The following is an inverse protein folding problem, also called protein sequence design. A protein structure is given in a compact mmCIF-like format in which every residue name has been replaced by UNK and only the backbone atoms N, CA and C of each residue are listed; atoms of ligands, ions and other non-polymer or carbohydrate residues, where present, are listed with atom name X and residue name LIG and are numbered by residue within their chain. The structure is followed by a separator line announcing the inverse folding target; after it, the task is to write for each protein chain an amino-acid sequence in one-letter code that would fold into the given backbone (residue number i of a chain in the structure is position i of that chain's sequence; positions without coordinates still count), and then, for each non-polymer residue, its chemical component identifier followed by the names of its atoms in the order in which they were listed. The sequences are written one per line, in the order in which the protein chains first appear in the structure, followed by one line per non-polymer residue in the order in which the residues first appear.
data_IF_092131820630
#
_entry.id   IF_092131820630
#
_cell.length_a   1.000
_cell.length_b   1.000
_cell.length_c   1.000
_cell.angle_alpha   90.00
_cell.angle_beta   90.00
_cell.angle_gamma   90.00
#
_symmetry.space_group_name_H-M   'P 1'
#
loop_
_entity.id
_entity.type
_entity.pdbx_description
1 polymer ?
#
# COMPACT_ATOMS: atom_id res chain seq x y z
N UNK A 1 -4.24 -11.69 18.25
CA UNK A 1 -4.87 -10.85 17.93
C UNK A 1 -6.16 -10.85 17.58
N UNK A 2 -7.26 -10.63 18.21
CA UNK A 2 -8.84 -10.74 18.12
C UNK A 2 -9.60 -9.87 17.57
N UNK A 3 -10.05 -8.91 16.85
CA UNK A 3 -10.29 -7.64 16.19
C UNK A 3 -11.65 -8.15 16.03
N UNK A 4 -12.31 -7.32 15.74
CA UNK A 4 -13.91 -6.79 15.34
C UNK A 4 -14.84 -6.71 16.44
N UNK A 5 -16.15 -6.50 15.91
CA UNK A 5 -17.45 -6.29 17.04
C UNK A 5 -17.39 -8.04 18.01
N UNK A 6 -16.98 -8.87 17.57
CA UNK A 6 -17.36 -10.22 18.58
C UNK A 6 -16.26 -10.66 19.12
N UNK A 7 -15.29 -9.97 19.48
CA UNK A 7 -13.76 -9.55 20.36
C UNK A 7 -14.61 -9.78 21.89
N UNK A 8 -14.45 -10.88 22.66
CA UNK A 8 -14.55 -11.54 23.92
C UNK A 8 -13.85 -10.69 24.84
N UNK A 9 -12.72 -9.92 24.35
CA UNK A 9 -11.86 -8.81 25.17
C UNK A 9 -10.98 -9.83 25.96
N UNK A 10 -10.40 -10.86 25.68
CA UNK A 10 -9.69 -11.96 26.70
C UNK A 10 -8.66 -11.55 26.97
N UNK A 11 -8.14 -11.54 28.66
CA UNK A 11 -6.90 -11.48 28.76
C UNK A 11 -6.31 -12.11 28.59
N UNK A 12 -4.97 -11.54 28.32
CA UNK A 12 -3.77 -12.45 27.91
C UNK A 12 -2.73 -12.14 29.37
N UNK A 13 -1.78 -12.94 29.43
CA UNK A 13 -0.48 -12.96 30.35
C UNK A 13 0.49 -13.91 29.54
N UNK A 14 1.53 -13.11 29.63
CA UNK A 14 3.16 -13.50 29.58
C UNK A 14 3.82 -13.13 30.03
N UNK A 15 4.38 -14.80 30.82
CA UNK A 15 5.03 -14.90 31.94
C UNK A 15 4.67 -14.60 33.30
N UNK A 16 3.50 -14.65 33.99
CA UNK A 16 2.94 -14.34 34.44
C UNK A 16 2.50 -12.54 34.54
N UNK A 17 2.76 -11.51 33.77
CA UNK A 17 2.70 -10.60 33.39
C UNK A 17 1.52 -10.28 32.50
N UNK A 18 0.37 -9.52 32.81
CA UNK A 18 -0.52 -9.44 31.82
C UNK A 18 -0.61 -7.91 30.65
N UNK A 19 -0.97 -8.85 29.76
CA UNK A 19 -1.05 -7.29 28.36
C UNK A 19 -1.69 -6.63 28.17
N UNK A 20 -1.13 -5.72 28.20
CA UNK A 20 -1.95 -4.42 28.29
C UNK A 20 -2.46 -4.39 26.83
N UNK A 21 -4.33 -3.96 26.63
CA UNK A 21 -4.86 -3.60 25.40
C UNK A 21 -3.93 -2.48 24.47
N UNK A 22 -3.80 -2.61 23.57
CA UNK A 22 -3.47 -1.35 22.52
C UNK A 22 -4.55 -1.42 21.75
N UNK A 23 -4.73 -0.09 20.89
CA UNK A 23 -5.80 0.71 20.13
C UNK A 23 -4.94 0.55 18.97
N UNK A 24 -3.29 0.25 18.63
CA UNK A 24 -2.60 -0.12 17.33
C UNK A 24 -1.48 -0.64 17.75
N UNK A 25 -1.51 -1.68 17.29
CA UNK A 25 -0.40 -2.44 17.63
C UNK A 25 0.65 -2.79 15.97
N UNK A 26 2.41 -2.21 16.03
CA UNK A 26 2.97 -2.44 14.74
C UNK A 26 3.92 -3.77 14.71
N UNK A 27 2.92 -4.36 13.66
CA UNK A 27 3.91 -5.87 13.16
C UNK A 27 4.00 -5.68 11.79
N UNK A 28 5.42 -6.32 11.87
CA UNK A 28 6.85 -6.09 10.84
C UNK A 28 6.60 -4.36 10.41
N UNK A 29 6.43 -3.41 10.81
CA UNK A 29 6.69 -2.12 10.00
C UNK A 29 5.45 -1.53 9.78
N UNK A 30 4.39 -2.22 9.76
CA UNK A 30 2.72 -2.07 9.45
C UNK A 30 2.04 -1.77 10.69
N UNK A 31 1.60 -0.76 10.63
CA UNK A 31 0.13 -0.26 11.82
C UNK A 31 -0.98 -0.62 11.78
N UNK A 32 -1.07 -1.11 13.03
CA UNK A 32 -2.49 -2.45 12.50
C UNK A 32 -3.70 -1.47 13.14
N UNK A 33 -4.60 -0.53 13.16
CA UNK A 33 -5.87 0.13 14.26
C UNK A 33 -6.76 -1.47 14.48
N UNK A 34 -8.05 -1.03 15.89
CA UNK A 34 -8.90 -1.46 15.86
C UNK A 34 -9.97 -1.77 15.06
N UNK A 35 -10.17 -0.71 14.28
CA UNK A 35 -10.80 -0.11 13.14
C UNK A 35 -10.46 -0.96 11.36
N UNK A 36 -9.15 -1.60 11.54
CA UNK A 36 -8.51 -2.09 10.43
C UNK A 36 -8.75 -1.00 8.97
N UNK A 37 -8.84 0.02 8.99
CA UNK A 37 -8.51 0.96 8.35
C UNK A 37 -6.93 1.89 7.94
N UNK A 38 -6.70 1.28 6.92
CA UNK A 38 -5.60 1.93 6.40
C UNK A 38 -4.79 3.02 6.81
N UNK A 39 -5.39 3.82 6.68
CA UNK A 39 -5.92 5.43 7.00
C UNK A 39 -4.33 5.97 8.06
N UNK A 40 -4.34 5.12 9.06
CA UNK A 40 -3.48 5.65 10.05
C UNK A 40 -2.14 5.19 9.60
N UNK A 41 -2.15 4.06 8.98
CA UNK A 41 -0.62 3.37 8.03
C UNK A 41 -0.23 4.71 7.37
N UNK A 42 -1.26 4.85 6.64
CA UNK A 42 -0.86 5.31 5.16
C UNK A 42 -0.21 6.95 5.67
N UNK A 43 -1.25 7.19 7.04
CA UNK A 43 -0.44 8.47 7.41
C UNK A 43 0.80 8.44 7.95
N UNK A 44 1.10 7.52 8.54
CA UNK A 44 2.64 7.34 9.55
C UNK A 44 3.61 6.99 8.14
N UNK A 45 3.38 5.79 7.14
CA UNK A 45 3.91 5.71 6.19
C UNK A 45 4.60 7.54 5.19
N UNK A 46 3.40 7.98 5.02
CA UNK A 46 3.45 9.37 4.01
C UNK A 46 4.59 10.66 5.42
N UNK A 47 4.48 9.91 6.53
CA UNK A 47 5.03 11.19 7.65
C UNK A 47 6.29 10.46 7.16
N UNK A 48 7.24 9.08 7.74
CA UNK A 48 8.53 8.61 7.25
C UNK A 48 8.60 9.15 5.67
N UNK A 49 7.83 9.03 4.68
CA UNK A 49 8.50 9.41 3.65
C UNK A 49 8.84 11.20 3.47
N UNK A 50 7.88 11.63 3.71
CA UNK A 50 8.17 13.21 4.38
C UNK A 50 9.50 13.35 4.57
N UNK A 51 10.01 12.71 5.83
CA UNK A 51 11.12 12.72 6.65
C UNK A 51 11.98 12.85 6.05
N UNK A 52 12.46 11.48 5.51
CA UNK A 52 13.34 11.38 3.82
C UNK A 52 13.66 12.34 3.23
N UNK A 53 12.28 12.86 2.73
CA UNK A 53 12.55 13.71 1.81
C UNK A 53 12.91 15.15 1.84
N UNK A 54 12.66 15.23 2.99
CA UNK A 54 12.97 16.83 3.62
C UNK A 54 14.38 16.84 3.87
N UNK A 55 14.88 15.27 4.74
CA UNK A 55 16.13 14.96 4.32
C UNK A 55 17.59 15.62 3.58
N UNK A 56 17.14 14.93 2.23
CA UNK A 56 17.15 14.84 1.04
C UNK A 56 17.23 16.40 0.68
N UNK A 57 16.32 17.61 0.58
CA UNK A 57 16.48 18.43 0.62
C UNK A 57 17.13 19.12 1.14
N UNK A 58 17.64 19.16 2.36
CA UNK A 58 18.27 20.02 3.08
C UNK A 58 19.83 19.66 2.98
N UNK A 59 20.36 18.62 2.53
CA UNK A 59 21.20 18.06 3.12
C UNK A 59 21.85 18.31 1.23
N UNK A 60 21.42 18.15 -0.06
CA UNK A 60 21.61 18.44 -0.99
C UNK A 60 21.43 19.69 -1.64
N UNK A 61 22.82 20.68 -1.79
CA UNK A 61 22.39 22.13 -2.68
C UNK A 61 22.01 22.31 -3.91
N UNK A 62 22.28 21.05 -4.32
CA UNK A 62 22.33 20.92 -6.41
C UNK A 62 21.36 19.39 -6.26
N UNK A 63 19.93 19.83 -6.96
CA UNK A 63 18.97 18.20 -6.76
C UNK A 63 19.08 17.94 -8.48
N UNK A 64 19.69 18.02 -9.65
CA UNK A 64 19.39 17.05 -10.90
C UNK A 64 18.21 15.86 -10.53
N UNK A 65 17.80 15.96 -11.85
CA UNK A 65 16.74 15.23 -12.01
C UNK A 65 17.04 13.40 -11.81
N UNK A 66 17.80 13.16 -12.32
CA UNK A 66 18.66 11.80 -11.94
C UNK A 66 18.93 11.53 -10.74
N UNK A 67 19.62 12.43 -9.83
CA UNK A 67 19.59 12.19 -8.55
C UNK A 67 18.64 12.04 -7.76
N UNK A 68 17.75 13.14 -8.01
CA UNK A 68 16.29 13.01 -7.75
C UNK A 68 15.75 11.98 -7.69
N UNK A 69 15.49 11.50 -8.70
CA UNK A 69 15.00 10.10 -9.38
C UNK A 69 15.48 9.25 -8.30
N UNK A 70 16.74 8.94 -8.11
CA UNK A 70 18.00 8.03 -7.96
C UNK A 70 17.65 7.80 -5.91
N UNK A 71 17.59 9.25 -5.33
CA UNK A 71 17.31 9.11 -4.04
C UNK A 71 15.86 9.01 -3.51
N UNK A 72 14.72 9.51 -4.41
CA UNK A 72 13.52 8.85 -4.08
C UNK A 72 13.24 7.75 -3.95
N UNK A 73 13.66 6.54 -5.31
CA UNK A 73 13.55 5.20 -5.15
C UNK A 73 14.02 4.22 -4.37
N UNK A 74 15.27 4.86 -3.83
CA UNK A 74 15.95 4.03 -2.73
C UNK A 74 15.47 4.40 -1.05
N UNK A 75 15.31 5.63 -1.06
CA UNK A 75 15.06 6.15 0.11
C UNK A 75 13.68 6.30 0.69
N UNK A 76 13.27 7.07 -0.50
CA UNK A 76 11.79 7.42 -0.24
C UNK A 76 10.61 6.99 -0.18
N UNK A 77 10.95 6.31 -1.54
CA UNK A 77 9.78 5.35 -2.25
C UNK A 77 9.57 3.68 -1.14
N UNK A 78 10.46 3.20 -0.96
CA UNK A 78 10.44 2.18 0.02
C UNK A 78 9.36 2.07 1.45
N UNK A 79 9.23 3.23 1.94
CA UNK A 79 8.42 3.63 3.15
C UNK A 79 7.19 3.91 2.63
N UNK A 80 6.81 4.01 1.48
CA UNK A 80 5.57 4.18 0.92
C UNK A 80 5.15 3.14 0.12
N UNK A 81 5.46 2.15 0.31
CA UNK A 81 5.22 0.76 -0.69
C UNK A 81 5.81 -0.31 0.01
N UNK A 82 6.49 -0.23 0.98
CA UNK A 82 6.72 -1.63 1.59
C UNK A 82 5.43 -2.38 2.26
N UNK A 83 5.48 -3.63 1.94
CA UNK A 83 4.61 -4.70 2.01
C UNK A 83 3.17 -4.05 1.91
N UNK A 84 2.98 -3.42 0.52
CA UNK A 84 1.46 -2.78 0.55
C UNK A 84 0.47 -4.37 -0.59
N UNK A 85 0.79 -5.03 -0.60
CA UNK A 85 0.04 -5.99 -0.23
C UNK A 85 -0.74 -6.80 0.85
N UNK A 86 -0.36 -5.85 1.97
CA UNK A 86 -1.01 -6.41 3.19
C UNK A 86 -2.18 -5.22 3.12
N UNK A 87 -1.68 -3.89 3.14
CA UNK A 87 -2.25 -2.49 3.54
C UNK A 87 -2.66 -1.54 2.60
N UNK A 88 -3.00 -1.81 1.25
CA UNK A 88 -2.90 -0.98 -0.03
C UNK A 88 -4.40 -0.40 -0.01
N UNK A 89 -4.20 0.83 0.35
CA UNK A 89 -5.25 2.07 0.72
C UNK A 89 -6.32 1.90 -0.47
N UNK A 90 -7.77 1.70 0.28
CA UNK A 90 -9.24 1.84 -1.03
C UNK A 90 -9.75 2.94 -0.88
N UNK A 91 -9.37 4.11 0.06
CA UNK A 91 -9.82 5.38 0.17
C UNK A 91 -9.16 6.04 -0.54
N UNK A 92 -9.58 7.31 -1.29
CA UNK A 92 -9.46 7.71 -2.16
C UNK A 92 -8.90 8.84 -1.30
N UNK A 93 -8.54 9.71 -0.32
CA UNK A 93 -7.84 10.35 0.60
C UNK A 93 -6.66 9.86 0.82
N UNK A 94 -6.27 8.34 1.09
CA UNK A 94 -5.78 8.05 1.74
C UNK A 94 -4.19 7.73 0.42
N UNK A 95 -4.78 7.33 -0.25
CA UNK A 95 -4.14 7.51 -1.55
C UNK A 95 -3.34 8.26 -2.10
N UNK A 96 -4.20 10.10 -2.12
CA UNK A 96 -3.40 10.84 -2.18
C UNK A 96 -2.74 11.48 -1.04
N UNK A 97 -2.68 11.11 0.10
CA UNK A 97 -1.77 11.36 1.06
C UNK A 97 -0.31 10.77 0.61
N UNK A 98 -0.91 9.72 0.09
CA UNK A 98 0.57 8.56 -0.28
C UNK A 98 1.25 9.69 -1.75
N UNK A 99 0.54 10.05 -2.48
CA UNK A 99 0.68 10.20 -3.94
C UNK A 99 1.28 11.85 -3.62
N UNK A 100 0.67 12.72 -2.14
CA UNK A 100 1.35 13.77 -2.30
C UNK A 100 2.62 13.83 -1.61
N UNK A 101 3.12 12.37 -1.48
CA UNK A 101 4.80 12.37 -0.93
C UNK A 101 5.38 12.82 -2.74
N UNK A 102 4.89 11.73 -3.72
CA UNK A 102 6.07 11.75 -4.64
C UNK A 102 5.75 13.26 -5.41
N UNK A 103 4.72 13.59 -5.01
CA UNK A 103 4.30 14.68 -5.84
C UNK A 103 5.34 16.02 -5.19
N UNK A 104 5.87 16.00 -3.77
CA UNK A 104 6.68 16.99 -2.95
C UNK A 104 8.20 16.49 -3.25
N UNK A 105 8.58 15.63 -3.44
CA UNK A 105 9.59 14.51 -4.16
C UNK A 105 10.22 15.20 -5.38
N UNK A 106 8.93 15.29 -6.39
CA UNK A 106 9.69 15.71 -7.73
C UNK A 106 9.52 16.93 -8.27
N UNK A 107 9.06 17.63 -6.89
CA UNK A 107 8.87 19.06 -7.26
C UNK A 107 10.28 19.88 -6.25
N UNK A 108 11.15 19.03 -5.81
CA UNK A 108 12.77 19.10 -5.16
C UNK A 108 13.48 19.54 -6.54
N UNK A 109 13.19 19.13 -7.67
CA UNK A 109 13.74 19.69 -8.90
C UNK A 109 13.37 20.92 -9.39
N UNK A 110 14.30 21.78 -9.70
CA UNK A 110 13.83 23.90 -9.56
C UNK A 110 13.51 23.59 -10.86
N UNK A 111 13.91 23.05 -12.33
CA UNK A 111 13.64 22.86 -13.35
C UNK A 111 11.98 22.32 -13.72
N UNK A 112 11.34 21.66 -12.62
CA UNK A 112 10.07 21.12 -12.97
C UNK A 112 9.18 21.78 -11.56
N UNK A 113 9.42 22.66 -10.75
CA UNK A 113 8.72 23.07 -9.43
C UNK A 113 7.45 23.59 -10.20
N UNK A 114 7.32 24.27 -11.40
CA UNK A 114 5.91 24.73 -12.17
C UNK A 114 5.21 23.94 -13.42
N UNK A 115 5.91 22.87 -13.45
CA UNK A 115 5.77 22.19 -14.97
C UNK A 115 3.92 20.86 -14.17
N UNK A 116 3.40 20.80 -14.38
CA UNK A 116 1.46 19.78 -13.85
C UNK A 116 2.59 18.59 -13.34
N UNK A 117 1.69 17.33 -12.72
CA UNK A 117 2.28 16.84 -11.66
C UNK A 117 2.68 15.53 -12.93
N UNK A 118 1.58 15.47 -13.74
CA UNK A 118 1.49 13.96 -14.80
C UNK A 118 2.75 14.35 -16.05
N UNK A 119 2.95 15.41 -16.12
CA UNK A 119 4.21 15.74 -17.02
C UNK A 119 5.67 15.51 -16.46
N UNK A 120 5.43 16.29 -15.16
CA UNK A 120 6.30 15.79 -14.24
C UNK A 120 6.98 14.45 -14.25
N UNK A 121 5.98 13.30 -13.79
CA UNK A 121 6.39 12.12 -13.68
C UNK A 121 6.64 11.89 -15.63
N UNK A 122 6.30 11.93 -16.52
CA UNK A 122 6.61 11.64 -17.92
C UNK A 122 8.35 11.88 -18.18
N UNK A 123 8.55 13.19 -17.59
CA UNK A 123 9.85 13.48 -17.89
C UNK A 123 11.13 12.99 -17.01
N UNK A 124 10.49 12.26 -15.68
CA UNK A 124 11.20 11.90 -15.06
C UNK A 124 11.29 10.14 -15.05
N UNK A 125 10.38 10.22 -16.17
CA UNK A 125 9.97 8.25 -16.39
C UNK A 125 9.51 7.52 -14.65
N UNK A 126 8.73 8.24 -14.50
CA UNK A 126 7.96 7.73 -12.98
C UNK A 126 6.51 7.43 -13.79
N UNK A 127 6.26 6.13 -12.79
CA UNK A 127 4.58 6.05 -12.64
C UNK A 127 4.22 6.64 -10.97
N UNK A 128 2.89 6.56 -11.26
CA UNK A 128 1.91 7.10 -10.30
C UNK A 128 2.02 5.98 -9.25
N UNK A 129 2.09 6.04 -7.59
CA UNK A 129 2.52 5.46 -7.02
C UNK A 129 0.96 4.52 -6.72
N UNK A 130 -0.13 4.87 -7.02
CA UNK A 130 -1.74 3.95 -7.54
C UNK A 130 -1.26 2.90 -8.00
N UNK A 131 -0.45 3.14 -9.65
CA UNK A 131 -0.57 2.55 -10.67
C UNK A 131 0.59 1.37 -10.17
N UNK A 132 1.38 1.35 -9.30
CA UNK A 132 2.60 0.84 -8.80
C UNK A 132 1.88 -0.48 -7.74
N UNK A 133 0.78 -0.02 -6.65
CA UNK A 133 0.04 -0.41 -6.08
C UNK A 133 -0.51 -2.02 -6.79
N UNK A 134 -1.22 -1.37 -7.58
CA UNK A 134 -1.92 -1.90 -8.26
C UNK A 134 -1.15 -3.38 -8.98
N UNK A 135 0.02 -3.08 -9.75
CA UNK A 135 0.98 -3.78 -9.94
C UNK A 135 1.16 -5.07 -9.36
N UNK A 136 1.69 -4.17 -8.07
CA UNK A 136 1.98 -5.05 -6.71
C UNK A 136 0.70 -6.31 -6.81
N UNK A 137 -0.42 -5.96 -6.19
CA UNK A 137 -1.70 -6.31 -6.21
C UNK A 137 -1.86 -7.73 -7.22
N UNK A 138 -1.38 -7.22 -8.68
CA UNK A 138 -1.83 -8.29 -9.50
C UNK A 138 -0.68 -9.48 -9.46
N UNK A 139 0.58 -8.87 -9.32
CA UNK A 139 1.91 -9.77 -8.83
C UNK A 139 1.35 -10.97 -7.92
N UNK A 140 0.89 -10.26 -6.73
CA UNK A 140 0.36 -11.07 -5.34
C UNK A 140 -1.02 -12.06 -5.70
N UNK A 141 -1.97 -11.36 -6.97
CA UNK A 141 -2.47 -12.64 -7.19
C UNK A 141 -2.28 -13.85 -8.04
N UNK A 142 -1.31 -13.01 -9.31
CA UNK A 142 -0.26 -14.29 -9.74
C UNK A 142 0.15 -15.10 -9.01
N UNK A 143 0.87 -14.94 -7.94
CA UNK A 143 1.94 -15.49 -7.01
C UNK A 143 0.27 -17.44 -6.51
N UNK A 144 -0.92 -15.99 -6.07
CA UNK A 144 -1.52 -17.31 -5.20
C UNK A 144 -2.19 -18.18 -6.49
N UNK A 145 -2.76 -17.67 -7.33
CA UNK A 145 -3.37 -18.40 -8.35
C UNK A 145 -2.18 -19.44 -8.92
N UNK A 146 -1.00 -19.16 -9.28
CA UNK A 146 0.26 -20.62 -9.35
C UNK A 146 0.76 -21.00 -8.39
N UNK A 147 0.44 -21.35 -7.17
CA UNK A 147 0.61 -21.95 -5.55
C UNK A 147 2.27 -21.54 -5.39
N UNK A 148 2.64 -19.93 -5.95
CA UNK A 148 3.73 -19.59 -5.41
C UNK A 148 3.86 -18.69 -4.47
N UNK A 149 3.10 -19.10 -3.47
CA UNK A 149 2.85 -18.32 -1.89
C UNK A 149 1.91 -19.23 -1.27
N UNK A 150 2.52 -19.26 -0.27
CA UNK A 150 1.80 -19.99 0.82
C UNK A 150 0.38 -19.70 1.14
N UNK A 151 -0.25 -18.74 0.60
CA UNK A 151 -1.78 -18.68 0.67
C UNK A 151 -2.47 -19.50 -0.25
N UNK A 152 -3.68 -19.53 0.47
CA UNK A 152 -5.03 -20.43 -0.50
C UNK A 152 -5.74 -19.93 -1.12
N UNK A 153 -5.54 -20.33 -2.13
CA UNK A 153 -6.69 -19.89 -3.19
C UNK A 153 -8.33 -19.04 -3.27
N UNK A 154 -8.58 -20.80 -2.87
CA UNK A 154 -9.80 -20.55 -2.20
C UNK A 154 -10.13 -19.88 -0.98
N UNK A 155 -9.49 -19.11 -0.58
CA UNK A 155 -9.59 -18.45 0.57
C UNK A 155 -10.07 -17.08 0.07
N UNK A 156 -9.53 -16.84 -1.42
CA UNK A 156 -9.21 -14.99 -1.83
C UNK A 156 -10.13 -15.71 -3.22
N UNK A 157 -10.11 -16.16 -3.56
CA UNK A 157 -10.65 -16.24 -4.82
C UNK A 157 -11.68 -17.41 -5.01
N UNK A 158 -12.53 -17.38 -6.26
CA UNK A 158 -12.99 -18.17 -7.21
C UNK A 158 -12.55 -18.54 -8.15
N UNK A 159 -12.68 -19.01 -9.66
CA UNK A 159 -12.48 -18.69 -10.87
C UNK A 159 -14.21 -18.64 -11.12
N UNK A 160 -14.25 -18.01 -11.96
CA UNK A 160 -15.94 -17.34 -12.92
C UNK A 160 -16.24 -18.94 -13.24
N UNK A 161 -17.50 -19.46 -12.50
CA UNK A 161 -17.79 -20.81 -13.60
C UNK A 161 -18.63 -20.28 -14.48
N UNK A 162 -17.94 -20.31 -16.02
CA UNK A 162 -18.41 -19.75 -16.91
C UNK A 162 -18.99 -18.80 -17.50
N UNK A 163 -18.29 -18.39 -18.44
CA UNK A 163 -19.10 -16.64 -19.27
C UNK A 163 -19.51 -17.65 -20.41
N UNK A 164 -20.71 -17.16 -20.72
CA UNK A 164 -21.07 -17.86 -22.07
C UNK A 164 -20.94 -16.79 -23.67
N UNK A 165 -19.36 -16.01 -22.94
CA UNK A 165 -18.61 -15.42 -24.02
C UNK A 165 -17.30 -15.67 -24.23
N UNK A 166 -16.52 -15.18 -24.89
CA UNK A 166 -15.00 -15.38 -25.22
C UNK A 166 -14.63 -14.40 -23.90
N UNK A 167 -14.47 -15.21 -22.96
CA UNK A 167 -13.20 -14.33 -21.95
C UNK A 167 -12.41 -15.59 -21.80
N UNK A 168 -11.07 -15.17 -20.62
CA UNK A 168 -10.27 -16.40 -20.62
C UNK A 168 -10.45 -16.83 -19.38
N UNK A 169 -9.81 -17.96 -19.61
CA UNK A 169 -9.70 -19.00 -18.51
C UNK A 169 -9.29 -19.19 -17.09
N UNK A 170 -8.70 -18.42 -17.23
CA UNK A 170 -8.00 -17.69 -15.71
C UNK A 170 -9.27 -16.26 -14.97
N UNK A 171 -10.11 -16.56 -15.72
CA UNK A 171 -11.16 -15.48 -14.97
C UNK A 171 -11.45 -15.58 -13.95
N UNK A 172 -10.93 -14.34 -12.67
CA UNK A 172 -11.39 -14.59 -10.96
C UNK A 172 -12.52 -13.69 -10.60
N UNK A 173 -13.40 -14.26 -9.91
CA UNK A 173 -14.47 -13.82 -9.49
C UNK A 173 -14.37 -13.33 -8.04
N UNK A 174 -14.52 -12.22 -7.33
CA UNK A 174 -14.39 -11.63 -5.94
C UNK A 174 -15.69 -12.69 -4.91
N UNK A 175 -15.00 -12.74 -4.08
CA UNK A 175 -16.13 -13.50 -2.94
C UNK A 175 -16.48 -12.51 -2.50
N UNK A 176 -17.94 -12.77 -2.18
CA UNK A 176 -18.49 -11.76 -1.84
C UNK A 176 -18.25 -11.55 0.02
N UNK A 177 -18.35 -10.47 0.62
CA UNK A 177 -17.79 -10.00 2.00
C UNK A 177 -18.82 -8.56 2.30
N UNK A 178 -18.76 -8.80 3.40
CA UNK A 178 -19.77 -8.11 4.37
C UNK A 178 -19.07 -6.81 5.15
N UNK A 179 -17.71 -6.81 4.79
CA UNK A 179 -16.62 -5.95 5.14
C UNK A 179 -15.60 -5.35 4.27
N UNK A 180 -15.57 -4.12 4.25
CA UNK A 180 -14.86 -3.22 3.24
C UNK A 180 -13.25 -3.90 3.14
N UNK A 181 -12.70 -4.05 3.81
CA UNK A 181 -11.16 -4.61 4.13
C UNK A 181 -11.03 -6.21 3.37
N UNK A 182 -12.41 -6.82 3.71
CA UNK A 182 -12.12 -8.06 2.56
C UNK A 182 -12.37 -8.07 1.54
N UNK A 183 -13.36 -7.31 1.11
CA UNK A 183 -13.96 -6.50 0.14
C UNK A 183 -13.13 -6.29 -1.13
N UNK A 184 -12.02 -5.18 -0.64
CA UNK A 184 -11.02 -4.11 -0.75
C UNK A 184 -9.20 -4.80 -1.00
N UNK A 185 -9.37 -5.91 -0.24
CA UNK A 185 -7.62 -6.48 0.23
C UNK A 185 -6.90 -6.54 -1.38
N UNK A 186 -7.74 -7.12 -2.52
CA UNK A 186 -7.06 -6.45 -3.72
C UNK A 186 -7.88 -5.32 -4.81
N UNK A 187 -7.38 -4.17 -4.73
CA UNK A 187 -7.64 -3.26 -5.83
C UNK A 187 -8.17 -3.69 -7.35
N UNK A 188 -8.14 -5.38 -7.45
CA UNK A 188 -7.99 -5.75 -8.94
C UNK A 188 -9.58 -5.33 -9.11
N UNK A 189 -9.62 -4.84 -10.27
CA UNK A 189 -11.18 -4.80 -10.69
C UNK A 189 -11.43 -6.06 -11.76
N UNK A 190 -12.19 -6.81 -11.42
CA UNK A 190 -12.12 -8.55 -12.22
C UNK A 190 -13.24 -8.75 -13.10
#
# INVERSE_FOLDING_TARGET
MHIGSSNQKFTYNLNGVELQEVSVERDLGICIDSSLHPSKHCLEAAKRGNRVSGMIKRNFSFLKEDIVVRLYKQLVRPHLEYAVQAWNPYFAKDKEVLEMVQRRATRMISSLQRVPYYRRLQLLNLTTLELRRLRGDLIQVFKIVYGFDNLSFTDFFMFARSSCTRGHCLKLQKSHSRINIRHNFFLIEL
#
